data_IF_489475409581
#
_entry.id   IF_489475409581
#
_cell.length_a   1.000
_cell.length_b   1.000
_cell.length_c   1.000
_cell.angle_alpha   90.00
_cell.angle_beta   90.00
_cell.angle_gamma   90.00
#
_symmetry.space_group_name_H-M   'P 1'
#
loop_
_entity.id
_entity.type
_entity.pdbx_description
1 polymer ?
#
# COMPACT_ATOMS: atom_id res chain seq x y z
N UNK A 1 -39.53 -27.06 33.71
CA UNK A 1 -39.57 -26.90 32.35
C UNK A 1 -39.56 -26.11 31.29
N UNK A 2 -40.21 -25.01 31.77
CA UNK A 2 -40.08 -23.43 31.06
C UNK A 2 -39.04 -23.12 30.96
N UNK A 3 -38.35 -23.02 32.48
CA UNK A 3 -37.24 -22.19 32.52
C UNK A 3 -35.62 -22.66 31.83
N UNK A 4 -36.07 -24.15 31.43
CA UNK A 4 -34.79 -24.88 31.05
C UNK A 4 -34.75 -25.03 29.10
N UNK A 5 -36.17 -24.43 28.74
CA UNK A 5 -36.25 -24.20 27.47
C UNK A 5 -35.52 -22.66 27.17
N UNK A 6 -35.57 -22.08 27.78
CA UNK A 6 -35.15 -20.46 27.54
C UNK A 6 -33.49 -20.62 27.40
N UNK A 7 -32.83 -21.32 28.77
CA UNK A 7 -31.52 -21.04 28.64
C UNK A 7 -30.83 -21.89 27.53
N UNK A 8 -31.75 -23.08 26.86
CA UNK A 8 -31.29 -23.94 25.72
C UNK A 8 -31.49 -22.96 24.41
N UNK A 9 -32.62 -22.24 23.97
CA UNK A 9 -32.88 -21.27 23.20
C UNK A 9 -31.86 -19.92 23.39
N UNK A 10 -31.21 -19.23 24.70
CA UNK A 10 -29.98 -18.65 24.29
C UNK A 10 -28.92 -19.18 23.89
N UNK A 11 -28.55 -20.10 24.37
CA UNK A 11 -27.22 -20.75 23.42
C UNK A 11 -27.19 -20.88 22.35
N UNK A 12 -28.32 -21.25 21.86
CA UNK A 12 -28.55 -21.85 20.39
C UNK A 12 -28.31 -20.30 19.34
N UNK A 13 -28.92 -19.42 20.10
CA UNK A 13 -28.69 -17.84 19.37
C UNK A 13 -27.32 -17.69 19.29
N UNK A 14 -26.46 -17.41 19.68
CA UNK A 14 -24.71 -17.41 20.44
C UNK A 14 -24.02 -18.08 19.17
N UNK A 15 -24.42 -19.39 18.99
CA UNK A 15 -23.76 -19.76 18.38
C UNK A 15 -23.75 -19.56 16.52
N UNK A 16 -25.29 -19.11 16.26
CA UNK A 16 -25.50 -18.20 14.78
C UNK A 16 -25.13 -17.28 14.84
N UNK A 17 -25.12 -16.60 15.70
CA UNK A 17 -24.57 -14.89 15.68
C UNK A 17 -22.37 -15.22 15.49
N UNK A 18 -21.95 -15.75 15.88
CA UNK A 18 -20.79 -15.86 15.51
C UNK A 18 -20.41 -16.56 14.31
N UNK A 19 -21.22 -17.61 13.40
CA UNK A 19 -20.59 -17.98 12.58
C UNK A 19 -21.36 -16.76 11.27
N UNK A 20 -22.25 -16.49 11.64
CA UNK A 20 -22.67 -14.98 10.75
C UNK A 20 -21.49 -14.05 10.55
N UNK A 21 -21.38 -13.52 11.93
CA UNK A 21 -20.02 -12.82 11.84
C UNK A 21 -18.65 -13.55 11.40
N UNK A 22 -17.89 -14.45 11.32
CA UNK A 22 -17.39 -15.19 10.57
C UNK A 22 -17.67 -15.23 9.38
N UNK A 23 -18.54 -15.55 8.37
CA UNK A 23 -18.96 -15.60 7.63
C UNK A 23 -18.87 -14.07 6.72
N UNK A 24 -19.42 -12.94 7.21
CA UNK A 24 -19.76 -11.60 6.53
C UNK A 24 -18.18 -11.26 6.84
N UNK A 25 -17.13 -11.60 7.42
CA UNK A 25 -15.79 -11.49 7.69
C UNK A 25 -14.93 -11.85 6.77
N UNK A 26 -15.20 -13.31 6.36
CA UNK A 26 -14.39 -14.04 5.38
C UNK A 26 -15.03 -13.22 3.91
N UNK A 27 -15.95 -13.58 3.43
CA UNK A 27 -16.90 -12.86 2.48
C UNK A 27 -16.19 -11.20 2.22
N UNK A 28 -15.93 -10.19 3.12
CA UNK A 28 -15.53 -9.01 3.22
C UNK A 28 -13.82 -9.01 2.74
N UNK A 29 -13.18 -10.13 3.85
CA UNK A 29 -11.84 -10.33 3.77
C UNK A 29 -11.75 -11.04 2.12
N UNK A 30 -12.17 -11.87 1.61
CA UNK A 30 -12.23 -12.21 0.26
C UNK A 30 -12.79 -11.40 -0.95
N UNK A 31 -13.59 -10.47 -0.83
CA UNK A 31 -13.98 -9.76 -1.86
C UNK A 31 -13.09 -8.58 -1.86
N UNK A 32 -12.55 -8.24 -0.92
CA UNK A 32 -11.16 -6.89 -0.36
C UNK A 32 -10.06 -7.28 -1.01
N UNK A 33 -9.87 -8.70 -0.91
CA UNK A 33 -8.54 -9.21 -1.57
C UNK A 33 -8.41 -8.89 -3.11
N UNK A 34 -9.56 -9.82 -3.45
CA UNK A 34 -9.77 -9.14 -5.07
C UNK A 34 -9.83 -8.29 -5.24
N UNK A 35 -9.86 -7.11 -4.72
CA UNK A 35 -10.62 -5.47 -5.01
C UNK A 35 -8.81 -5.42 -5.16
N UNK A 36 -8.33 -5.36 -4.31
CA UNK A 36 -6.52 -5.04 -3.57
C UNK A 36 -5.29 -5.88 -4.81
N UNK A 37 -6.09 -7.13 -5.43
CA UNK A 37 -5.27 -8.20 -6.22
C UNK A 37 -5.42 -6.91 -7.69
N UNK A 38 -6.52 -6.95 -8.42
CA UNK A 38 -7.36 -6.43 -9.25
C UNK A 38 -6.78 -5.07 -9.45
N UNK A 39 -6.31 -4.26 -8.60
CA UNK A 39 -6.01 -2.55 -8.39
C UNK A 39 -4.37 -2.06 -8.44
N UNK A 40 -3.92 -3.39 -7.49
CA UNK A 40 -2.71 -3.78 -7.86
C UNK A 40 -1.65 -4.08 -9.09
N UNK A 41 -2.44 -5.08 -10.06
CA UNK A 41 -2.41 -5.10 -11.32
C UNK A 41 -3.24 -4.32 -12.61
N UNK A 42 -3.32 -3.56 -12.16
CA UNK A 42 -3.88 -2.11 -12.70
C UNK A 42 -2.85 -1.05 -13.01
N UNK A 43 -2.22 -1.14 -11.33
CA UNK A 43 -1.06 0.11 -11.05
C UNK A 43 -0.08 -0.58 -11.74
N UNK A 44 0.20 -1.71 -12.09
CA UNK A 44 1.65 -2.54 -12.67
C UNK A 44 0.97 -1.96 -14.37
N UNK A 45 -0.19 -2.38 -14.78
CA UNK A 45 -0.18 -1.97 -16.03
C UNK A 45 -0.69 -0.38 -16.66
N UNK A 46 -0.67 0.41 -15.28
CA UNK A 46 -0.56 1.54 -15.91
C UNK A 46 0.96 2.45 -15.69
N UNK A 47 1.79 1.67 -14.89
CA UNK A 47 2.93 2.24 -14.92
C UNK A 47 3.64 1.85 -16.40
N UNK A 48 3.77 1.15 -16.44
CA UNK A 48 4.06 0.01 -18.01
C UNK A 48 3.49 1.56 -19.22
N UNK A 49 2.53 1.99 -19.40
CA UNK A 49 1.46 2.91 -20.12
C UNK A 49 2.12 4.13 -19.55
N UNK A 50 3.21 4.52 -18.29
CA UNK A 50 3.38 5.90 -18.19
C UNK A 50 2.22 7.43 -17.74
N UNK A 51 0.84 6.15 -17.24
CA UNK A 51 -0.26 6.68 -16.81
C UNK A 51 -0.10 7.02 -15.50
N UNK A 52 0.50 8.10 -14.82
CA UNK A 52 0.46 8.39 -13.27
C UNK A 52 -0.84 8.77 -12.92
N UNK A 53 -1.94 9.50 -13.33
CA UNK A 53 -2.69 9.92 -12.64
C UNK A 53 -3.99 8.50 -12.62
N UNK A 54 -3.56 7.66 -13.20
CA UNK A 54 -4.25 6.40 -13.14
C UNK A 54 -3.88 5.66 -12.26
N UNK A 55 -2.63 5.96 -12.05
CA UNK A 55 -1.50 5.08 -10.88
C UNK A 55 -2.53 5.85 -9.59
N UNK A 56 -2.10 6.89 -9.22
CA UNK A 56 -3.22 7.96 -7.95
C UNK A 56 -4.33 7.79 -8.01
N UNK A 57 -5.24 7.63 -8.92
CA UNK A 57 -6.72 7.19 -8.32
C UNK A 57 -6.97 5.64 -8.05
N UNK A 58 -6.19 4.95 -8.42
CA UNK A 58 -6.31 3.57 -8.02
C UNK A 58 -5.56 3.24 -6.96
N UNK A 59 -4.55 3.89 -6.27
CA UNK A 59 -3.80 4.23 -5.48
C UNK A 59 -5.35 4.74 -4.03
N UNK A 60 -5.37 5.98 -4.58
CA UNK A 60 -6.53 6.36 -3.56
C UNK A 60 -8.03 5.51 -3.31
N UNK A 61 -8.24 4.49 -4.42
CA UNK A 61 -9.22 3.94 -4.15
C UNK A 61 -9.25 2.56 -3.32
N UNK A 62 -7.94 2.27 -3.49
CA UNK A 62 -7.47 0.92 -2.85
C UNK A 62 -7.62 1.32 -0.99
N UNK A 63 -6.68 2.64 -0.80
CA UNK A 63 -6.59 3.02 0.38
C UNK A 63 -8.66 3.45 1.02
N UNK A 64 -8.85 3.72 0.42
CA UNK A 64 -10.37 4.58 0.72
C UNK A 64 -11.07 2.83 1.21
N UNK A 65 -11.13 2.00 0.19
CA UNK A 65 -11.40 0.51 0.94
C UNK A 65 -10.80 0.08 1.70
N UNK A 66 -9.44 0.06 1.98
CA UNK A 66 -8.79 -0.95 3.39
C UNK A 66 -8.27 0.37 4.27
N UNK A 67 -9.36 1.72 4.39
CA UNK A 67 -9.25 2.78 5.57
C UNK A 67 -9.66 1.47 6.53
N UNK A 68 -11.00 1.08 6.80
CA UNK A 68 -11.23 0.45 8.03
C UNK A 68 -10.95 -1.28 7.86
N UNK A 69 -10.24 -1.95 7.31
CA UNK A 69 -9.76 -3.47 7.14
C UNK A 69 -8.26 -3.55 7.70
N UNK A 70 -8.71 -4.48 8.13
CA UNK A 70 -6.99 -5.07 8.75
C UNK A 70 -6.23 -5.50 7.50
N UNK A 71 -6.72 -5.81 6.43
CA UNK A 71 -5.79 -5.66 5.26
C UNK A 71 -5.48 -4.68 4.86
N UNK A 72 -4.07 -4.34 5.04
CA UNK A 72 -3.13 -3.46 3.71
C UNK A 72 -3.15 -4.01 2.31
N UNK A 73 -3.80 -2.52 1.67
CA UNK A 73 -3.50 -2.45 0.49
C UNK A 73 -2.48 -2.86 -0.36
N UNK A 74 -1.10 -2.10 0.17
CA UNK A 74 0.03 -1.69 0.01
C UNK A 74 0.79 -2.18 0.92
N UNK A 75 2.29 -2.80 0.63
CA UNK A 75 3.43 -2.65 1.52
C UNK A 75 4.21 -1.20 2.15
N UNK A 76 4.48 -0.89 3.01
CA UNK A 76 5.48 0.55 3.27
C UNK A 76 6.30 0.65 2.64
N UNK A 77 7.13 0.28 1.64
CA UNK A 77 7.56 0.69 0.44
C UNK A 77 7.00 0.58 -0.82
N UNK A 78 6.56 -0.12 -1.14
CA UNK A 78 5.19 0.26 -2.00
C UNK A 78 4.33 1.90 -1.72
N UNK A 79 4.22 2.09 -0.66
CA UNK A 79 3.31 3.31 -0.54
C UNK A 79 4.32 4.19 -0.47
N UNK A 80 5.53 4.65 0.00
CA UNK A 80 6.54 5.32 -0.05
C UNK A 80 6.63 5.84 -1.99
N UNK A 81 6.87 3.99 -2.58
CA UNK A 81 7.60 4.72 -4.01
C UNK A 81 6.06 4.89 -4.71
N UNK A 82 4.68 4.39 -5.01
CA UNK A 82 3.58 5.41 -5.07
C UNK A 82 3.59 6.99 -4.94
N UNK A 83 3.66 7.39 -3.65
CA UNK A 83 3.74 8.62 -3.55
C UNK A 83 4.71 9.36 -4.08
N UNK A 84 6.10 9.14 -4.24
CA UNK A 84 7.03 9.68 -5.01
C UNK A 84 6.44 10.04 -6.29
N UNK A 85 6.09 9.01 -6.79
CA UNK A 85 5.60 9.08 -8.59
C UNK A 85 4.53 10.00 -8.60
N UNK A 86 3.78 10.26 -7.84
CA UNK A 86 2.72 10.88 -7.27
C UNK A 86 2.57 12.21 -7.07
N UNK A 87 3.57 12.52 -6.49
CA UNK A 87 4.16 13.67 -5.64
C UNK A 87 3.53 14.19 -4.46
N UNK A 88 2.96 13.06 -3.84
CA UNK A 88 2.39 13.58 -2.38
C UNK A 88 3.16 13.46 -1.19
N UNK A 89 3.75 14.63 -1.37
CA UNK A 89 4.76 14.47 -0.29
C UNK A 89 4.45 15.00 1.45
N UNK A 90 3.13 15.21 1.45
CA UNK A 90 2.33 15.13 2.86
C UNK A 90 1.80 14.29 3.48
N UNK A 91 1.66 12.95 2.20
CA UNK A 91 1.45 11.69 2.41
C UNK A 91 2.72 10.82 2.85
N UNK A 92 3.31 10.91 2.18
CA UNK A 92 5.04 10.78 2.44
C UNK A 92 5.99 11.09 3.99
N UNK A 93 5.76 12.57 4.18
CA UNK A 93 6.00 12.78 5.14
C UNK A 93 5.58 12.07 6.37
N UNK A 94 3.60 12.33 6.22
CA UNK A 94 3.34 11.23 7.07
C UNK A 94 4.14 9.37 7.74
N UNK A 95 3.84 9.05 6.17
CA UNK A 95 4.64 7.96 6.30
C UNK A 95 5.85 7.36 7.25
N UNK A 96 7.00 8.60 7.03
CA UNK A 96 7.77 8.39 7.36
C UNK A 96 7.76 9.17 8.96
N UNK A 97 7.26 9.70 9.19
CA UNK A 97 6.84 9.82 10.87
C UNK A 97 6.36 8.85 11.77
N UNK A 98 5.62 7.94 11.11
CA UNK A 98 4.66 6.82 11.35
C UNK A 98 5.04 5.25 11.22
N UNK A 99 6.73 5.61 10.68
CA UNK A 99 7.40 4.22 10.55
C UNK A 99 7.66 3.39 11.56
N UNK A 100 7.90 3.64 12.83
CA UNK A 100 8.29 2.36 13.66
C UNK A 100 6.68 1.78 14.21
N UNK A 101 5.39 2.37 13.78
CA UNK A 101 4.09 2.00 13.90
C UNK A 101 3.45 1.00 12.94
N UNK A 102 4.21 2.06 11.55
CA UNK A 102 2.96 1.38 10.45
C UNK A 102 4.07 0.13 9.80
N UNK A 103 5.25 0.15 10.02
CA UNK A 103 6.69 -0.92 9.73
C UNK A 103 6.21 -2.66 10.13
N UNK A 104 5.59 -2.65 10.91
CA UNK A 104 5.72 -3.67 11.91
C UNK A 104 4.40 -4.53 11.44
N UNK A 105 3.56 -3.64 11.03
CA UNK A 105 1.62 -3.74 10.81
C UNK A 105 1.73 -4.12 9.33
N UNK A 106 2.60 -4.06 8.61
CA UNK A 106 1.98 -4.15 7.31
C UNK A 106 2.84 -5.53 6.96
N UNK A 107 3.55 -6.23 7.48
CA UNK A 107 4.11 -7.85 6.95
C UNK A 107 2.92 -8.85 6.29
N UNK A 108 2.04 -8.56 6.01
CA UNK A 108 0.78 -9.28 5.48
C UNK A 108 1.46 -9.86 4.22
N UNK A 109 1.20 -11.01 3.91
CA UNK A 109 1.72 -11.87 3.20
C UNK A 109 0.85 -12.09 1.31
N UNK A 110 0.88 -10.74 0.80
CA UNK A 110 0.50 -10.15 -0.14
C UNK A 110 1.88 -10.72 -0.81
N UNK A 111 1.73 -10.73 -2.38
CA UNK A 111 3.78 -10.56 -2.91
C UNK A 111 3.68 -9.70 -3.62
N UNK A 112 5.16 -9.05 -2.92
CA UNK A 112 5.38 -8.00 -3.48
C UNK A 112 6.33 -7.75 -4.66
N UNK A 113 5.97 -7.96 -5.58
CA UNK A 113 6.03 -7.98 -6.62
C UNK A 113 5.88 -6.77 -7.58
N UNK A 114 4.96 -5.91 -6.80
CA UNK A 114 4.80 -4.49 -7.49
C UNK A 114 5.66 -2.96 -7.30
N UNK A 115 6.87 -3.55 -6.16
CA UNK A 115 7.49 -2.70 -5.19
C UNK A 115 9.08 -2.77 -6.75
N UNK A 116 9.42 -3.71 -7.40
CA UNK A 116 10.19 -3.37 -8.82
C UNK A 116 9.94 -2.28 -9.59
N UNK A 117 8.54 -2.73 -10.06
CA UNK A 117 7.78 -1.80 -11.33
C UNK A 117 8.07 -0.39 -10.80
N UNK A 118 7.56 -0.10 -9.44
CA UNK A 118 7.49 1.22 -9.13
C UNK A 118 8.59 1.93 -9.00
N UNK A 119 9.79 1.24 -8.17
CA UNK A 119 11.30 1.33 -8.50
C UNK A 119 11.87 1.70 -9.49
N UNK A 120 11.65 0.90 -10.53
CA UNK A 120 11.96 1.18 -11.69
C UNK A 120 11.79 2.71 -12.65
N UNK A 121 10.10 2.71 -12.35
CA UNK A 121 9.61 4.29 -12.76
C UNK A 121 10.16 5.46 -11.93
N UNK A 122 10.50 5.47 -10.74
CA UNK A 122 11.39 6.11 -9.97
C UNK A 122 12.44 6.70 -10.25
N UNK A 123 13.18 5.60 -11.10
CA UNK A 123 14.51 5.81 -11.42
C UNK A 123 14.25 6.21 -13.18
N UNK A 124 13.67 6.10 -13.63
CA UNK A 124 13.24 6.25 -15.11
C UNK A 124 12.79 8.02 -15.08
N UNK A 125 12.43 8.59 -14.01
CA UNK A 125 11.43 9.75 -13.95
C UNK A 125 12.23 10.19 -12.21
N UNK A 126 13.93 9.56 -12.31
CA UNK A 126 14.57 10.61 -11.18
C UNK A 126 14.21 12.54 -11.30
N UNK A 127 14.66 12.63 -12.07
CA UNK A 127 15.02 13.71 -12.60
C UNK A 127 13.64 14.95 -12.73
N UNK A 128 12.55 14.45 -13.25
CA UNK A 128 11.43 15.17 -12.76
C UNK A 128 10.45 15.18 -11.21
N UNK A 129 11.25 13.75 -10.53
CA UNK A 129 10.42 13.91 -9.38
C UNK A 129 11.48 14.84 -8.35
N UNK A 130 12.49 14.95 -9.00
CA UNK A 130 13.86 15.54 -7.39
C UNK A 130 13.75 17.23 -8.09
N UNK A 131 13.25 17.28 -9.50
CA UNK A 131 13.11 19.20 -9.47
C UNK A 131 11.57 19.45 -8.77
N UNK A 132 10.53 18.57 -8.78
CA UNK A 132 8.90 19.01 -8.49
C UNK A 132 9.64 18.63 -6.64
N UNK A 133 10.50 17.76 -5.59
CA UNK A 133 10.54 17.88 -4.56
C UNK A 133 11.47 19.52 -4.25
N UNK A 134 12.60 20.08 -5.20
CA UNK A 134 13.00 20.79 -4.90
C UNK A 134 12.30 22.05 -4.72
N UNK A 135 11.51 22.08 -5.90
CA UNK A 135 10.00 23.51 -5.70
C UNK A 135 9.13 23.01 -4.67
N UNK A 136 8.89 21.91 -4.26
CA UNK A 136 7.62 21.70 -3.40
C UNK A 136 7.84 22.65 -2.12
N UNK A 137 6.79 23.13 -1.32
CA UNK A 137 6.92 23.86 -0.01
C UNK A 137 5.93 23.11 1.33
N UNK A 138 7.42 22.56 0.91
CA UNK A 138 7.90 21.42 2.52
C UNK A 138 8.73 21.58 3.34
N UNK A 139 8.87 21.59 4.73
CA UNK A 139 9.91 21.54 5.65
C UNK A 139 11.28 21.09 4.81
N UNK A 140 12.65 22.20 5.51
CA UNK A 140 13.75 21.95 4.75
C UNK A 140 14.09 20.31 5.23
N UNK A 141 13.83 20.25 6.57
CA UNK A 141 14.61 18.81 7.02
C UNK A 141 14.03 17.92 5.89
N UNK A 142 12.34 17.63 6.14
CA UNK A 142 11.69 16.79 5.43
C UNK A 142 12.13 16.73 4.22
N UNK A 143 12.29 17.92 3.12
CA UNK A 143 13.09 17.75 1.99
C UNK A 143 14.12 16.98 1.76
N UNK A 144 14.97 17.64 2.56
CA UNK A 144 16.60 17.24 2.46
C UNK A 144 16.52 15.31 2.63
N UNK A 145 15.56 15.03 3.66
CA UNK A 145 15.60 13.85 4.09
C UNK A 145 14.78 12.86 2.89
N UNK A 146 13.65 13.18 2.04
CA UNK A 146 13.28 12.72 1.20
C UNK A 146 14.05 12.61 -0.01
N UNK A 147 15.05 13.67 -0.36
CA UNK A 147 16.16 13.83 -1.56
C UNK A 147 16.79 12.41 -1.38
N UNK A 148 17.38 12.52 -0.03
CA UNK A 148 18.66 11.56 0.43
C UNK A 148 17.71 10.24 0.22
N UNK A 149 16.51 9.84 0.55
CA UNK A 149 15.93 8.74 0.37
C UNK A 149 15.68 8.62 -1.41
N UNK A 150 15.28 9.47 -2.28
CA UNK A 150 14.66 9.45 -3.34
C UNK A 150 16.56 9.17 -4.24
N UNK A 151 17.35 9.90 -3.38
CA UNK A 151 19.11 9.01 -4.00
C UNK A 151 19.19 7.88 -4.17
N UNK A 152 18.63 7.58 -2.60
CA UNK A 152 19.23 5.83 -2.51
C UNK A 152 18.41 5.03 -2.94
N UNK A 153 17.16 5.09 -3.38
CA UNK A 153 16.62 4.63 -4.44
C UNK A 153 16.84 4.19 -6.13
N UNK A 154 17.42 5.18 -6.70
CA UNK A 154 18.23 5.29 -7.67
C UNK A 154 19.22 4.52 -7.95
N UNK A 155 20.62 4.71 -6.88
CA UNK A 155 21.52 3.80 -6.38
C UNK A 155 21.36 2.82 -6.16
N UNK A 156 20.39 2.07 -5.64
CA UNK A 156 20.33 0.52 -5.38
C UNK A 156 19.84 -0.11 -6.38
N UNK A 157 18.40 0.74 -7.62
CA UNK A 157 18.02 -0.14 -8.85
C UNK A 157 19.17 -0.30 -9.42
N UNK A 158 19.90 0.96 -9.77
CA UNK A 158 20.64 0.71 -11.04
C UNK A 158 22.19 0.01 -10.75
N UNK A 159 22.57 -0.15 -9.57
CA UNK A 159 23.22 -1.26 -9.06
C UNK A 159 22.40 -2.89 -9.79
N UNK A 160 21.62 -3.32 -9.17
CA UNK A 160 20.33 -4.11 -9.85
C UNK A 160 20.32 -4.60 -10.90
N UNK A 161 19.90 -3.65 -11.68
CA UNK A 161 19.53 -3.75 -13.30
C UNK A 161 21.16 -3.67 -13.88
N UNK A 162 21.89 -3.43 -13.83
CA UNK A 162 23.55 -3.71 -14.10
C UNK A 162 24.16 -5.34 -13.75
N UNK A 163 23.45 -5.70 -12.44
CA UNK A 163 23.45 -7.10 -12.29
C UNK A 163 23.03 -8.17 -13.21
N UNK A 164 21.95 -7.75 -13.35
CA UNK A 164 20.62 -8.61 -13.97
C UNK A 164 21.13 -8.73 -15.87
N UNK A 165 22.07 -7.45 -16.56
CA UNK A 165 22.30 -7.50 -18.22
C UNK A 165 23.70 -8.28 -17.78
N UNK A 166 24.65 -8.24 -16.90
CA UNK A 166 25.86 -8.80 -17.11
C UNK A 166 26.31 -9.92 -16.44
N UNK A 167 25.63 -10.79 -15.49
CA UNK A 167 25.70 -11.72 -14.69
C UNK A 167 24.49 -13.26 -15.68
#
# INVERSE_FOLDING_TARGET
MRKLIIIISCILIVNTLSAQIESEIKTFVDTTEVYINNGRAIIAKSLIKNDIDKVEKVYKFLKGITEQSSLPSFYYREELAINFLIKDWEQLSTLLMNYSRDNDYKNYALKNWLLRDLNREIVEKYDEIYTALEEAQIDKEDKAFLMLLLYIVKEDISNELYREKYN
#
